data_IF_324073097160
#
_entry.id   IF_324073097160
#
_cell.length_a   1.000
_cell.length_b   1.000
_cell.length_c   1.000
_cell.angle_alpha   90.00
_cell.angle_beta   90.00
_cell.angle_gamma   90.00
#
_symmetry.space_group_name_H-M   'P 1'
#
loop_
_entity.id
_entity.type
_entity.pdbx_description
1 polymer ?
#
# COMPACT_ATOMS: atom_id res chain seq x y z
N UNK A 1 11.30 27.20 -8.75
CA UNK A 1 9.78 25.93 -8.05
C UNK A 1 10.78 25.02 -8.34
N UNK A 2 10.44 23.96 -7.16
CA UNK A 2 11.04 22.87 -7.34
C UNK A 2 10.87 21.95 -8.51
N UNK A 3 11.49 21.59 -9.01
CA UNK A 3 11.58 20.70 -10.30
C UNK A 3 10.11 19.93 -10.30
N UNK A 4 9.41 19.61 -11.65
CA UNK A 4 8.71 18.44 -11.24
C UNK A 4 9.27 17.09 -11.49
N UNK A 5 8.52 16.31 -10.26
CA UNK A 5 9.36 14.92 -10.28
C UNK A 5 8.44 13.81 -10.45
N UNK A 6 7.29 14.51 -10.39
CA UNK A 6 5.92 13.01 -10.82
C UNK A 6 4.91 14.11 -11.82
N UNK A 7 5.04 13.76 -13.42
CA UNK A 7 3.80 14.63 -13.79
C UNK A 7 2.89 13.70 -14.41
N UNK A 8 1.64 14.13 -13.63
CA UNK A 8 0.19 13.89 -13.41
C UNK A 8 -0.39 14.53 -14.26
N UNK A 9 -0.86 14.00 -15.42
CA UNK A 9 -2.12 14.33 -16.62
C UNK A 9 -3.28 14.11 -16.06
N UNK A 10 -4.26 14.69 -16.03
CA UNK A 10 -5.63 14.29 -15.78
C UNK A 10 -6.74 15.08 -16.51
N UNK A 11 -6.04 16.11 -17.22
CA UNK A 11 -6.89 16.88 -18.23
C UNK A 11 -7.42 15.79 -19.60
N UNK A 12 -8.49 15.98 -19.84
CA UNK A 12 -9.31 15.46 -20.74
C UNK A 12 -8.70 15.89 -22.18
N UNK A 13 -8.12 14.82 -22.93
CA UNK A 13 -7.87 15.24 -24.45
C UNK A 13 -6.65 16.34 -24.64
N UNK A 14 -5.71 16.12 -22.99
CA UNK A 14 -4.58 16.68 -23.57
C UNK A 14 -3.16 15.66 -24.30
N UNK A 15 -2.06 16.48 -24.38
CA UNK A 15 -1.52 16.25 -25.36
C UNK A 15 -0.40 16.30 -24.87
N UNK A 16 0.58 15.12 -24.75
CA UNK A 16 2.52 15.10 -24.42
C UNK A 16 2.94 14.82 -25.49
N UNK A 17 3.75 15.84 -25.20
CA UNK A 17 4.95 16.52 -26.28
C UNK A 17 5.66 16.51 -25.85
N UNK A 18 7.85 15.59 -26.56
CA UNK A 18 8.52 16.66 -26.25
C UNK A 18 9.02 17.64 -26.93
N UNK A 19 9.50 18.47 -25.44
CA UNK A 19 10.10 20.16 -25.45
C UNK A 19 11.56 20.27 -25.07
N UNK A 20 12.63 20.33 -26.17
CA UNK A 20 14.00 20.54 -25.34
C UNK A 20 14.39 20.03 -24.14
N UNK A 21 14.37 19.14 -24.09
CA UNK A 21 14.73 18.08 -23.00
C UNK A 21 13.41 18.42 -21.79
N UNK A 22 12.35 18.85 -21.72
CA UNK A 22 10.82 18.84 -21.15
C UNK A 22 9.90 17.77 -21.60
N UNK A 23 9.35 17.41 -20.96
CA UNK A 23 8.07 17.23 -21.44
C UNK A 23 6.99 18.46 -21.54
N UNK A 24 5.87 18.11 -22.40
CA UNK A 24 4.93 19.19 -21.93
C UNK A 24 3.94 19.01 -22.71
N UNK A 25 2.93 19.19 -21.29
CA UNK A 25 1.35 19.04 -21.77
C UNK A 25 0.86 19.96 -21.96
N UNK A 26 0.20 19.44 -23.11
CA UNK A 26 -1.11 20.77 -24.04
C UNK A 26 -2.35 20.64 -23.80
N UNK A 27 -3.18 21.33 -23.93
CA UNK A 27 -4.76 21.34 -24.77
C UNK A 27 -5.12 22.43 -25.93
N UNK A 28 -4.89 22.18 -26.84
CA UNK A 28 -4.83 22.86 -28.00
C UNK A 28 -3.62 23.70 -28.40
N UNK A 29 -3.80 24.84 -28.22
CA UNK A 29 -2.56 25.64 -27.95
C UNK A 29 -2.00 26.24 -26.56
N UNK A 30 -2.59 25.90 -25.56
CA UNK A 30 -2.08 26.18 -24.57
C UNK A 30 -1.33 24.89 -23.99
N UNK A 31 -0.46 25.75 -22.99
CA UNK A 31 0.80 24.62 -22.59
C UNK A 31 0.01 25.07 -20.97
N UNK A 32 -0.41 23.27 -20.17
CA UNK A 32 -0.76 23.22 -18.74
C UNK A 32 0.68 23.35 -17.88
N UNK A 33 1.22 22.45 -18.59
CA UNK A 33 2.15 21.98 -17.55
C UNK A 33 3.92 21.65 -18.17
N UNK A 34 4.92 21.89 -17.79
CA UNK A 34 6.11 21.41 -18.05
C UNK A 34 7.37 20.91 -17.01
N UNK A 35 7.51 19.56 -17.71
CA UNK A 35 8.18 18.81 -16.31
C UNK A 35 10.00 18.71 -17.59
N UNK A 36 10.94 19.11 -16.66
CA UNK A 36 12.15 18.42 -17.02
C UNK A 36 12.40 17.17 -17.36
N UNK A 37 12.94 16.50 -18.14
CA UNK A 37 12.94 14.92 -18.13
C UNK A 37 14.02 14.28 -17.41
N UNK A 38 15.58 15.15 -17.10
CA UNK A 38 16.64 15.55 -15.90
C UNK A 38 16.19 15.08 -14.45
N UNK A 39 14.94 15.59 -14.39
CA UNK A 39 14.15 15.42 -12.97
C UNK A 39 13.29 14.63 -12.72
N UNK A 40 12.42 13.98 -13.53
CA UNK A 40 11.32 13.66 -14.08
C UNK A 40 11.31 11.78 -13.56
N UNK A 41 10.81 11.81 -12.01
CA UNK A 41 10.89 10.05 -11.77
C UNK A 41 9.95 9.11 -12.71
N UNK A 42 8.68 9.79 -12.88
CA UNK A 42 7.59 9.24 -13.72
C UNK A 42 6.50 9.91 -14.32
N UNK A 43 5.33 9.65 -15.16
CA UNK A 43 4.70 10.31 -15.99
C UNK A 43 3.61 9.72 -15.32
N UNK A 44 2.51 9.79 -14.75
CA UNK A 44 0.64 9.27 -14.45
C UNK A 44 0.02 10.01 -15.75
N UNK A 45 -0.72 9.09 -15.91
CA UNK A 45 -2.35 9.49 -16.80
C UNK A 45 -3.34 8.87 -15.91
N UNK A 46 -4.15 10.11 -15.99
CA UNK A 46 -5.51 9.69 -15.30
C UNK A 46 -6.27 9.89 -16.11
N UNK A 47 -6.28 11.26 -17.04
CA UNK A 47 -7.23 12.17 -17.87
C UNK A 47 -7.71 10.78 -19.10
N UNK A 48 -9.08 11.16 -19.63
CA UNK A 48 -9.48 10.33 -20.83
C UNK A 48 -8.78 11.10 -22.05
N UNK A 49 -9.29 10.22 -23.52
CA UNK A 49 -8.37 11.23 -24.33
C UNK A 49 -7.26 11.44 -24.39
N UNK A 50 -6.30 11.36 -23.36
CA UNK A 50 -5.06 11.86 -23.63
C UNK A 50 -4.31 11.01 -24.33
N UNK A 51 -3.28 12.17 -25.28
CA UNK A 51 -2.35 11.54 -26.54
C UNK A 51 -0.97 11.87 -26.01
N UNK A 52 -0.23 10.61 -26.46
CA UNK A 52 1.52 11.24 -26.72
C UNK A 52 2.17 11.57 -27.97
N UNK A 53 3.01 11.95 -28.35
CA UNK A 53 3.96 11.68 -29.31
C UNK A 53 5.34 10.51 -28.87
N UNK A 54 5.17 9.96 -30.08
CA UNK A 54 6.44 8.90 -30.04
C UNK A 54 7.85 9.51 -29.05
N UNK A 55 7.53 10.64 -29.69
CA UNK A 55 9.21 11.28 -28.73
C UNK A 55 9.14 11.40 -27.32
N UNK A 56 8.13 11.99 -27.14
CA UNK A 56 7.56 11.62 -25.40
C UNK A 56 7.86 10.41 -24.90
N UNK A 57 7.33 9.21 -25.36
CA UNK A 57 7.41 7.69 -25.27
C UNK A 57 9.15 7.49 -25.48
N UNK A 58 9.62 7.58 -26.46
CA UNK A 58 10.95 7.14 -26.75
C UNK A 58 11.83 8.07 -25.48
N UNK A 59 11.68 9.24 -25.05
CA UNK A 59 12.40 10.44 -24.42
C UNK A 59 12.06 9.73 -22.85
N UNK A 60 11.00 9.06 -22.28
CA UNK A 60 10.62 8.82 -20.87
C UNK A 60 11.70 7.13 -20.99
N UNK A 61 11.30 6.21 -22.15
CA UNK A 61 12.05 5.33 -22.04
C UNK A 61 13.40 5.03 -21.89
N UNK A 62 13.92 6.34 -22.75
CA UNK A 62 15.89 6.45 -22.99
C UNK A 62 16.00 6.75 -21.32
N UNK A 63 15.44 7.84 -20.77
CA UNK A 63 15.77 8.09 -19.72
C UNK A 63 15.00 6.67 -18.14
N UNK A 64 14.46 5.97 -18.08
CA UNK A 64 14.16 5.36 -17.67
C UNK A 64 12.88 5.59 -16.87
N UNK A 65 12.04 6.49 -17.25
CA UNK A 65 10.71 7.38 -16.78
C UNK A 65 9.43 6.48 -17.00
N UNK A 66 9.28 5.42 -16.17
CA UNK A 66 7.99 5.39 -16.41
C UNK A 66 6.65 5.71 -16.89
N UNK A 67 5.45 5.03 -17.69
CA UNK A 67 4.64 5.88 -17.93
C UNK A 67 3.36 5.07 -17.36
N UNK A 68 3.01 5.21 -15.97
CA UNK A 68 1.25 4.58 -16.04
C UNK A 68 0.19 5.30 -16.41
N UNK A 69 -0.44 4.01 -16.63
CA UNK A 69 -2.22 4.91 -16.98
C UNK A 69 -2.91 4.00 -15.70
N UNK A 70 -3.80 5.01 -15.33
CA UNK A 70 -4.67 4.94 -14.29
C UNK A 70 -6.49 5.23 -14.96
N UNK A 71 -7.00 4.27 -14.29
CA UNK A 71 -8.57 4.95 -14.71
C UNK A 71 -9.22 5.84 -14.10
N UNK A 72 -9.83 6.69 -13.73
CA UNK A 72 -10.51 7.58 -12.96
C UNK A 72 -10.46 7.33 -11.90
N UNK A 73 -10.76 6.04 -11.46
CA UNK A 73 -11.00 5.78 -9.76
C UNK A 73 -9.43 5.59 -9.41
N UNK A 74 -8.14 5.75 -10.02
CA UNK A 74 -7.12 5.71 -9.47
C UNK A 74 -6.47 4.39 -9.60
N UNK A 75 -7.30 3.39 -10.08
CA UNK A 75 -6.56 2.12 -10.30
C UNK A 75 -5.96 2.38 -11.40
N UNK A 76 -5.06 1.66 -11.53
CA UNK A 76 -3.68 1.01 -12.96
C UNK A 76 -4.24 0.06 -13.78
N UNK A 77 -4.25 0.41 -14.99
CA UNK A 77 -4.49 -0.46 -15.79
C UNK A 77 -3.51 -0.69 -17.39
N UNK A 78 -2.29 0.00 -17.28
CA UNK A 78 -1.41 0.01 -17.93
C UNK A 78 0.24 0.32 -17.65
N UNK A 79 0.58 0.18 -17.60
CA UNK A 79 2.13 1.09 -17.89
C UNK A 79 3.30 0.39 -19.29
N UNK A 80 4.05 1.51 -18.86
CA UNK A 80 5.07 1.58 -20.33
C UNK A 80 6.28 1.96 -19.42
N UNK A 81 7.46 1.11 -19.88
CA UNK A 81 8.61 0.66 -19.24
C UNK A 81 9.62 0.77 -20.42
N UNK A 82 10.80 1.53 -20.26
CA UNK A 82 11.98 1.44 -21.34
C UNK A 82 12.44 -0.37 -21.79
N UNK A 83 12.27 -0.63 -23.09
CA UNK A 83 12.62 -1.70 -23.41
C UNK A 83 13.61 -2.05 -22.99
N UNK A 84 14.92 -1.24 -22.81
CA UNK A 84 16.35 -1.74 -22.73
C UNK A 84 17.19 -1.20 -21.58
N UNK A 85 16.06 -0.79 -20.29
CA UNK A 85 16.81 -0.85 -19.25
C UNK A 85 16.40 -1.91 -18.06
N UNK A 86 17.06 -3.19 -18.37
CA UNK A 86 16.48 -4.17 -18.23
C UNK A 86 17.08 -4.34 -16.27
N UNK A 87 17.33 -3.51 -15.84
CA UNK A 87 18.09 -3.96 -14.54
C UNK A 87 16.86 -4.28 -13.55
N UNK A 88 15.80 -4.43 -14.29
CA UNK A 88 14.53 -5.11 -13.39
C UNK A 88 14.53 -6.81 -13.84
N UNK A 89 15.10 -6.99 -14.95
CA UNK A 89 15.15 -8.90 -15.19
C UNK A 89 16.10 -9.15 -13.96
N UNK A 90 17.12 -9.33 -13.82
CA UNK A 90 17.93 -9.59 -12.41
C UNK A 90 17.03 -9.35 -11.24
N UNK A 91 16.12 -8.07 -10.89
CA UNK A 91 15.52 -8.33 -9.93
C UNK A 91 13.98 -9.43 -9.96
N UNK A 92 13.74 -9.66 -11.00
CA UNK A 92 12.68 -10.48 -10.99
C UNK A 92 13.36 -12.10 -11.24
N UNK A 93 14.44 -12.22 -11.76
CA UNK A 93 15.05 -13.64 -11.43
C UNK A 93 15.65 -13.87 -10.04
N UNK A 94 15.76 -13.04 -9.70
CA UNK A 94 16.48 -12.83 -8.12
C UNK A 94 14.52 -13.18 -7.24
N UNK A 95 14.15 -12.27 -7.71
CA UNK A 95 12.60 -13.28 -6.62
C UNK A 95 11.74 -14.20 -6.87
N UNK A 96 12.14 -14.50 -8.09
CA UNK A 96 11.33 -15.71 -8.63
C UNK A 96 12.52 -16.79 -7.97
N UNK A 97 13.83 -16.92 -7.83
CA UNK A 97 14.58 -17.45 -7.31
C UNK A 97 14.34 -17.80 -5.54
N UNK A 98 14.17 -16.55 -4.83
CA UNK A 98 14.00 -15.94 -3.57
C UNK A 98 12.94 -17.24 -2.98
N UNK A 99 11.97 -17.42 -3.84
CA UNK A 99 10.85 -17.85 -3.93
C UNK A 99 10.98 -19.77 -2.88
N UNK A 100 12.17 -20.30 -3.69
CA UNK A 100 13.04 -21.66 -3.20
C UNK A 100 13.85 -21.90 -2.72
N UNK A 101 14.37 -20.14 -1.46
CA UNK A 101 15.65 -20.46 -0.59
C UNK A 101 15.27 -19.73 0.86
N UNK A 102 15.96 -19.19 1.60
CA UNK A 102 15.97 -18.82 2.55
C UNK A 102 15.29 -17.45 2.70
N UNK A 103 15.64 -16.26 1.51
CA UNK A 103 15.29 -14.97 1.58
C UNK A 103 13.52 -14.83 1.56
N UNK A 104 12.96 -16.14 0.80
CA UNK A 104 11.58 -15.80 0.75
C UNK A 104 11.11 -16.29 2.17
N UNK A 105 11.69 -16.84 2.41
CA UNK A 105 11.06 -17.29 4.08
C UNK A 105 11.46 -16.03 5.02
N UNK A 106 12.64 -15.40 4.72
CA UNK A 106 12.79 -14.20 5.74
C UNK A 106 12.09 -13.11 5.27
N UNK A 107 11.29 -12.83 3.94
CA UNK A 107 10.87 -11.66 3.76
C UNK A 107 8.78 -12.36 4.05
N UNK A 108 8.28 -13.40 4.29
CA UNK A 108 7.15 -14.02 4.26
C UNK A 108 7.17 -13.71 6.03
N UNK A 109 8.23 -13.74 6.75
CA UNK A 109 8.45 -13.60 7.83
C UNK A 109 8.09 -11.88 8.48
N UNK A 110 8.86 -11.56 7.64
CA UNK A 110 9.06 -9.83 7.60
C UNK A 110 7.67 -9.26 7.76
N UNK A 111 6.83 -9.61 6.83
CA UNK A 111 5.43 -9.29 6.00
C UNK A 111 4.24 -9.12 7.10
N UNK A 112 4.44 -10.40 7.67
CA UNK A 112 3.23 -11.52 9.08
C UNK A 112 3.90 -10.34 10.31
N UNK A 113 5.34 -10.72 10.26
CA UNK A 113 5.60 -9.72 11.81
C UNK A 113 4.95 -8.33 11.83
N UNK A 114 5.30 -7.24 10.61
CA UNK A 114 5.39 -6.14 10.28
C UNK A 114 3.75 -5.84 10.07
N UNK A 115 2.86 -6.61 10.12
CA UNK A 115 0.99 -6.70 10.26
C UNK A 115 1.19 -6.67 11.38
N UNK A 116 1.51 -7.94 12.24
CA UNK A 116 1.06 -8.13 13.59
C UNK A 116 1.29 -6.93 14.31
N UNK A 117 2.85 -6.38 14.46
CA UNK A 117 3.43 -5.40 14.75
C UNK A 117 2.69 -4.10 14.93
N UNK A 118 2.39 -3.38 13.30
CA UNK A 118 1.31 -1.83 12.98
C UNK A 118 0.19 -2.53 13.82
N UNK A 119 -0.60 -3.55 13.69
CA UNK A 119 -1.82 -3.39 14.28
C UNK A 119 -1.73 -3.44 15.91
N UNK A 120 -0.74 -4.01 16.42
CA UNK A 120 -0.69 -3.94 17.82
C UNK A 120 -0.22 -2.63 18.19
N UNK A 121 0.53 -2.01 17.76
CA UNK A 121 0.57 -0.29 17.59
C UNK A 121 -0.18 0.76 17.19
N UNK A 122 -1.32 0.36 16.21
CA UNK A 122 -2.59 1.22 16.34
C UNK A 122 -3.35 1.08 17.52
N UNK A 123 -3.45 -0.10 17.94
CA UNK A 123 -4.36 -1.00 18.90
C UNK A 123 -3.78 0.15 20.25
N UNK A 124 -2.75 0.01 20.88
CA UNK A 124 -1.33 0.38 21.42
C UNK A 124 -2.10 2.27 21.47
N UNK A 125 -2.41 3.11 20.31
CA UNK A 125 -2.65 4.36 19.97
C UNK A 125 -3.94 4.52 20.40
N UNK A 126 -4.61 3.59 19.85
CA UNK A 126 -6.30 3.66 20.97
C UNK A 126 -6.76 3.41 21.89
N UNK A 127 -5.47 2.69 22.44
CA UNK A 127 -6.43 2.49 23.83
C UNK A 127 -5.75 3.63 24.86
N UNK A 128 -4.92 4.43 24.27
CA UNK A 128 -4.16 4.80 25.09
C UNK A 128 -4.76 6.18 26.20
N UNK A 129 -6.12 6.71 25.81
CA UNK A 129 -6.57 7.42 26.71
C UNK A 129 -7.67 6.71 27.13
N UNK A 130 -8.51 5.69 27.31
CA UNK A 130 -9.26 5.04 27.94
C UNK A 130 -9.05 4.33 29.26
N UNK A 131 -7.68 3.97 29.34
CA UNK A 131 -7.40 4.00 30.84
C UNK A 131 -8.63 4.50 32.10
N UNK A 132 -8.32 6.05 32.17
CA UNK A 132 -8.92 6.19 33.31
C UNK A 132 -10.59 6.44 32.57
N UNK A 133 -11.08 6.57 31.90
CA UNK A 133 -12.46 6.61 30.95
C UNK A 133 -13.36 5.80 31.07
N UNK A 134 -12.86 4.35 30.54
CA UNK A 134 -13.70 3.11 30.17
C UNK A 134 -12.58 1.94 31.33
N UNK A 135 -11.99 1.95 32.05
CA UNK A 135 -11.15 0.80 32.55
C UNK A 135 -12.28 -0.44 32.29
N UNK A 136 -12.98 -1.37 32.19
CA UNK A 136 -13.10 -2.35 31.56
C UNK A 136 -12.59 -2.57 30.11
N UNK A 137 -13.14 -1.46 29.27
CA UNK A 137 -12.73 -1.49 28.16
C UNK A 137 -11.22 -1.74 27.84
N UNK A 138 -10.70 -0.43 28.62
CA UNK A 138 -9.09 -0.95 28.29
C UNK A 138 -8.61 -1.99 28.88
N UNK A 139 -9.13 -2.70 30.05
CA UNK A 139 -8.81 -4.53 30.10
C UNK A 139 -9.03 -5.52 29.08
N UNK A 140 -9.94 -5.33 28.45
CA UNK A 140 -10.60 -6.35 27.55
C UNK A 140 -9.13 -6.15 26.18
N UNK A 141 -9.47 -4.80 25.92
CA UNK A 141 -7.93 -4.64 25.00
C UNK A 141 -6.49 -4.62 25.20
N UNK A 142 -6.41 -4.71 26.68
CA UNK A 142 -5.14 -5.30 26.88
C UNK A 142 -5.12 -6.42 26.75
N UNK A 143 -6.24 -7.47 27.29
CA UNK A 143 -6.07 -8.86 26.94
C UNK A 143 -5.79 -9.38 25.52
N UNK A 144 -6.05 -8.89 25.01
CA UNK A 144 -6.36 -9.35 23.38
C UNK A 144 -5.22 -8.89 22.34
N UNK A 145 -4.72 -7.61 23.09
CA UNK A 145 -3.44 -7.37 22.89
C UNK A 145 -2.42 -8.40 23.26
N UNK A 146 -2.34 -8.50 24.46
CA UNK A 146 -1.31 -9.37 25.03
C UNK A 146 -1.73 -11.23 24.22
N UNK A 147 -2.42 -11.48 24.23
CA UNK A 147 -2.59 -12.58 23.12
C UNK A 147 -2.19 -12.22 21.37
N UNK A 148 -2.43 -11.45 20.76
CA UNK A 148 -1.86 -10.72 19.91
C UNK A 148 -0.18 -10.62 20.12
N UNK A 149 0.37 -10.38 20.94
CA UNK A 149 2.10 -10.39 21.20
C UNK A 149 2.57 -11.77 21.58
N UNK A 150 1.91 -12.61 22.19
CA UNK A 150 2.20 -14.02 21.75
C UNK A 150 2.39 -14.43 20.27
N UNK A 151 0.91 -14.43 20.19
CA UNK A 151 0.97 -14.52 18.39
C UNK A 151 2.29 -14.30 17.61
N UNK A 152 2.35 -12.92 18.03
CA UNK A 152 3.58 -12.27 17.13
C UNK A 152 5.28 -12.97 18.01
N UNK A 153 5.44 -13.38 19.04
CA UNK A 153 6.47 -14.07 18.96
C UNK A 153 6.41 -15.49 18.23
N UNK A 154 5.36 -16.36 18.35
CA UNK A 154 5.46 -17.75 17.93
C UNK A 154 5.49 -17.37 16.20
N UNK A 155 5.19 -16.54 15.77
CA UNK A 155 5.73 -15.64 14.05
C UNK A 155 7.51 -15.91 14.29
N UNK A 156 7.81 -15.36 15.03
CA UNK A 156 9.56 -14.72 15.26
C UNK A 156 10.38 -15.84 15.33
N UNK A 157 9.45 -17.06 16.54
CA UNK A 157 10.37 -18.52 17.14
C UNK A 157 10.23 -19.59 15.95
N UNK A 158 8.97 -19.29 15.00
CA UNK A 158 8.60 -20.45 14.13
C UNK A 158 9.79 -20.93 13.55
N UNK A 159 10.05 -22.71 13.40
CA UNK A 159 11.02 -23.48 12.70
C UNK A 159 10.94 -22.96 11.25
N UNK A 160 11.29 -22.37 10.03
CA UNK A 160 11.03 -22.45 8.93
C UNK A 160 12.11 -22.94 8.28
N UNK A 161 11.87 -24.48 7.46
CA UNK A 161 12.90 -24.98 6.57
C UNK A 161 12.58 -24.29 4.95
N UNK A 162 11.86 -24.18 4.21
CA UNK A 162 11.11 -24.17 3.28
C UNK A 162 9.89 -22.95 3.15
N UNK A 163 9.24 -22.33 1.88
CA UNK A 163 8.41 -21.32 2.02
C UNK A 163 7.09 -22.15 1.82
N UNK A 164 6.77 -23.67 1.60
CA UNK A 164 5.78 -24.01 1.08
C UNK A 164 5.10 -24.60 2.81
N UNK A 165 6.01 -24.93 3.28
CA UNK A 165 5.46 -25.62 4.77
C UNK A 165 5.36 -24.12 5.59
N UNK A 166 6.39 -23.19 5.96
CA UNK A 166 5.52 -21.82 6.51
C UNK A 166 4.46 -21.15 6.46
N UNK A 167 4.00 -21.26 5.07
CA UNK A 167 3.13 -20.48 4.52
C UNK A 167 1.43 -20.92 4.82
N UNK A 168 1.06 -21.88 4.96
CA UNK A 168 0.14 -22.36 6.05
C UNK A 168 -0.01 -22.24 7.43
N UNK A 169 1.36 -22.06 8.14
CA UNK A 169 1.37 -21.71 9.57
C UNK A 169 1.26 -20.42 10.07
N UNK A 170 2.00 -19.63 9.04
CA UNK A 170 2.01 -17.98 8.95
C UNK A 170 0.60 -17.61 8.48
N UNK A 171 0.07 -18.07 7.80
CA UNK A 171 -1.65 -17.64 7.44
C UNK A 171 -2.52 -18.55 8.28
N UNK A 172 -1.96 -19.13 9.47
CA UNK A 172 -2.78 -19.89 10.44
C UNK A 172 -2.42 -18.84 11.60
N UNK A 173 -1.28 -18.40 11.52
CA UNK A 173 -1.05 -17.52 13.19
C UNK A 173 -1.68 -15.69 12.79
N UNK A 174 -1.82 -15.81 11.23
CA UNK A 174 -2.49 -14.21 11.20
C UNK A 174 -3.88 -14.55 11.14
N UNK A 175 -4.66 -15.06 10.71
CA UNK A 175 -6.11 -15.59 10.98
C UNK A 175 -6.32 -15.49 12.37
N UNK A 176 -5.53 -16.13 13.47
CA UNK A 176 -5.61 -15.93 14.59
C UNK A 176 -5.37 -14.65 15.37
N UNK A 177 -4.78 -13.95 14.83
CA UNK A 177 -4.21 -12.22 15.33
C UNK A 177 -5.16 -11.34 14.45
N UNK A 178 -5.69 -11.19 13.42
CA UNK A 178 -6.96 -10.76 12.81
C UNK A 178 -8.20 -11.34 13.79
N UNK A 179 -8.44 -12.12 14.05
CA UNK A 179 -9.61 -11.99 14.62
C UNK A 179 -9.79 -11.42 15.67
N UNK A 180 -8.14 -11.41 16.72
CA UNK A 180 -7.90 -10.87 17.68
C UNK A 180 -8.24 -8.94 17.47
N UNK A 181 -7.73 -8.70 16.51
CA UNK A 181 -7.40 -7.43 16.53
C UNK A 181 -8.63 -6.86 16.22
N UNK A 182 -9.78 -7.33 14.90
CA UNK A 182 -11.18 -6.78 14.91
C UNK A 182 -12.20 -7.00 16.22
N UNK A 183 -12.06 -8.42 16.88
CA UNK A 183 -12.26 -8.09 17.95
C UNK A 183 -12.12 -6.67 19.00
N UNK A 184 -10.84 -6.08 19.42
CA UNK A 184 -10.25 -5.03 19.62
C UNK A 184 -10.90 -3.74 19.29
N UNK A 185 -10.83 -4.07 17.58
CA UNK A 185 -11.38 -2.69 16.73
C UNK A 185 -13.13 -2.49 17.21
N UNK A 186 -13.63 -3.49 17.67
CA UNK A 186 -15.42 -3.68 17.59
C UNK A 186 -15.16 -3.03 19.08
N UNK A 187 -14.75 -2.61 19.87
CA UNK A 187 -14.13 -2.37 21.61
C UNK A 187 -13.60 -0.82 21.58
N UNK A 188 -12.93 -0.36 20.56
CA UNK A 188 -11.92 0.55 20.19
C UNK A 188 -12.42 1.65 19.14
N UNK A 189 -13.22 1.93 18.24
CA UNK A 189 -14.01 2.01 17.17
C UNK A 189 -15.02 2.26 17.15
N UNK A 190 -16.24 3.70 16.89
CA UNK A 190 -17.65 4.08 16.62
C UNK A 190 -17.87 2.73 15.69
N UNK A 191 -17.92 1.46 15.25
CA UNK A 191 -18.39 1.11 14.30
C UNK A 191 -19.84 0.95 13.95
N UNK A 192 -20.78 1.08 15.32
CA UNK A 192 -21.98 0.10 15.53
C UNK A 192 -22.12 -0.80 16.06
N UNK A 193 -22.84 -1.19 17.32
CA UNK A 193 -23.27 -2.81 17.41
C UNK A 193 -23.76 -3.80 16.59
N UNK A 194 -24.33 -3.38 15.15
CA UNK A 194 -24.93 -4.55 14.67
C UNK A 194 -23.26 -4.41 13.48
N UNK A 195 -22.29 -3.84 13.70
CA UNK A 195 -21.49 -4.26 12.99
C UNK A 195 -20.34 -6.17 12.69
N UNK A 196 -20.88 -6.19 11.35
CA UNK A 196 -20.62 -7.99 11.45
C UNK A 196 -19.04 -8.53 12.04
N UNK A 197 -18.08 -7.81 12.01
CA UNK A 197 -16.75 -7.52 11.55
C UNK A 197 -16.33 -7.46 10.56
N UNK A 198 -15.13 -7.77 10.35
CA UNK A 198 -14.30 -7.80 8.72
C UNK A 198 -14.89 -8.21 8.01
N UNK A 199 -15.60 -8.01 6.80
CA UNK A 199 -16.03 -8.32 5.72
C UNK A 199 -15.47 -7.61 4.37
N UNK A 200 -14.94 -8.58 3.60
CA UNK A 200 -14.15 -8.06 2.08
C UNK A 200 -15.03 -7.38 0.94
N UNK A 201 -15.14 -8.20 -0.20
CA UNK A 201 -15.85 -8.08 -0.99
C UNK A 201 -17.56 -8.74 -0.82
N UNK A 202 -18.78 -7.73 -1.19
CA UNK A 202 -19.70 -7.63 -0.72
C UNK A 202 -20.33 -7.20 0.47
N UNK A 203 -19.80 -6.65 1.45
CA UNK A 203 -19.82 -5.56 2.26
C UNK A 203 -21.07 -4.86 2.03
N UNK A 204 -21.75 -5.28 3.40
CA UNK A 204 -23.12 -3.73 2.93
C UNK A 204 -22.97 -3.16 4.30
N UNK A 205 -22.51 -2.99 4.72
CA UNK A 205 -21.92 -1.83 6.16
C UNK A 205 -20.59 -0.86 5.41
N UNK A 206 -21.14 0.39 6.12
CA UNK A 206 -20.33 1.97 5.79
C UNK A 206 -19.03 1.55 6.27
N UNK A 207 -18.52 0.69 7.67
CA UNK A 207 -17.28 0.83 8.04
C UNK A 207 -16.30 -0.09 7.25
N UNK A 208 -16.70 -1.80 6.77
CA UNK A 208 -16.28 -2.20 5.70
C UNK A 208 -16.46 -2.06 4.83
N UNK A 209 -17.16 -1.23 3.95
CA UNK A 209 -17.00 0.01 2.54
C UNK A 209 -15.97 0.58 2.07
N UNK A 210 -15.91 1.54 3.60
CA UNK A 210 -15.04 2.51 3.84
C UNK A 210 -13.56 2.34 4.07
N UNK A 211 -13.14 0.81 4.46
CA UNK A 211 -12.02 -0.06 4.73
C UNK A 211 -11.78 -0.74 3.70
N UNK A 212 -12.20 -1.24 2.91
CA UNK A 212 -12.46 -1.67 1.69
C UNK A 212 -12.22 -0.30 0.31
N UNK A 213 -12.61 0.47 0.71
CA UNK A 213 -12.14 1.49 -0.36
C UNK A 213 -11.10 1.67 -0.23
N UNK A 214 -10.72 1.90 1.24
CA UNK A 214 -9.28 2.42 1.35
C UNK A 214 -7.66 1.71 1.68
N UNK A 215 -8.31 0.36 1.22
CA UNK A 215 -7.48 -0.60 1.30
C UNK A 215 -7.47 -0.62 -0.64
N UNK A 216 -8.32 -0.35 -1.53
CA UNK A 216 -8.26 -0.28 -2.81
C UNK A 216 -7.76 1.05 -3.24
N UNK A 217 -7.51 2.20 -2.55
CA UNK A 217 -6.49 3.00 -3.10
C UNK A 217 -5.18 2.89 -2.49
N UNK A 218 -4.84 1.89 -1.23
CA UNK A 218 -3.77 1.34 -1.23
C UNK A 218 -2.87 0.69 -1.82
N UNK A 219 -3.61 -0.53 -2.52
CA UNK A 219 -3.32 -1.27 -3.47
C UNK A 219 -2.77 -0.87 -4.81
N UNK A 220 -3.19 0.32 -5.14
CA UNK A 220 -2.64 0.83 -6.13
C UNK A 220 -0.96 1.68 -6.07
N UNK A 221 -1.09 1.67 -4.70
CA UNK A 221 -0.18 2.50 -4.07
C UNK A 221 1.36 1.29 -3.65
N UNK A 222 1.04 0.44 -3.13
CA UNK A 222 1.80 -0.80 -2.88
C UNK A 222 2.17 -1.54 -4.66
N UNK A 223 0.94 -1.68 -5.54
CA UNK A 223 1.43 -2.59 -6.67
C UNK A 223 2.48 -1.18 -7.26
N UNK A 224 1.94 0.35 -7.76
CA UNK A 224 3.11 1.39 -8.04
C UNK A 224 4.23 1.03 -7.52
N UNK A 225 4.46 0.93 -6.31
CA UNK A 225 5.84 0.78 -5.57
C UNK A 225 6.58 -0.40 -6.04
N UNK A 226 6.13 -1.41 -6.04
CA UNK A 226 7.01 -3.10 -6.74
C UNK A 226 7.16 -2.36 -7.94
N UNK A 227 6.64 -2.10 -8.80
CA UNK A 227 6.27 -1.88 -10.22
C UNK A 227 7.98 -1.47 -10.25
N UNK A 228 7.60 0.21 -9.82
CA UNK A 228 8.85 1.02 -9.59
C UNK A 228 10.39 0.63 -8.91
N UNK A 229 10.42 -0.83 -8.08
CA UNK A 229 11.24 -1.36 -7.67
C UNK A 229 11.68 -2.12 -8.65
N UNK A 230 11.19 -2.69 -10.02
CA UNK A 230 11.28 -3.26 -10.79
C UNK A 230 11.20 -4.94 -10.92
N UNK A 231 10.23 -5.08 -9.06
CA UNK A 231 10.04 -6.59 -9.19
C UNK A 231 8.28 -7.01 -9.81
N UNK A 232 7.84 -8.43 -9.51
CA UNK A 232 7.27 -8.30 -10.02
C UNK A 232 5.59 -8.61 -9.54
N UNK A 233 4.59 -7.99 -9.76
CA UNK A 233 3.15 -7.76 -8.83
C UNK A 233 2.45 -8.89 -8.22
N UNK A 234 2.93 -10.13 -9.35
CA UNK A 234 2.37 -11.48 -9.05
C UNK A 234 3.22 -12.87 -8.72
N UNK A 235 4.10 -12.26 -7.99
CA UNK A 235 4.97 -13.14 -7.45
C UNK A 235 5.48 -12.81 -6.32
N UNK A 236 4.33 -13.12 -5.37
CA UNK A 236 4.28 -13.26 -3.94
C UNK A 236 4.83 -13.95 -3.34
N UNK A 237 5.11 -14.04 -1.80
CA UNK A 237 6.15 -15.14 -0.90
C UNK A 237 4.92 -15.98 0.31
N UNK A 238 3.57 -14.81 0.76
CA UNK A 238 2.85 -15.83 1.72
C UNK A 238 1.43 -15.80 1.24
N UNK A 239 1.12 -15.10 0.34
CA UNK A 239 -0.57 -15.09 -0.24
C UNK A 239 0.05 -16.40 -1.86
N UNK A 240 -1.47 -16.51 -1.60
CA UNK A 240 -0.63 -18.07 -3.24
C UNK A 240 -0.75 -17.62 -4.41
N UNK A 241 -0.04 -17.90 -5.06
CA UNK A 241 -0.07 -17.45 -6.75
C UNK A 241 -1.39 -18.46 -7.30
N UNK A 242 -2.13 -17.37 -7.90
CA UNK A 242 -3.21 -17.72 -8.74
C UNK A 242 -3.41 -16.81 -9.59
N UNK A 243 -3.63 -17.21 -11.16
CA UNK A 243 -3.88 -16.42 -12.59
C UNK A 243 -4.50 -15.61 -11.66
N UNK A 244 -4.17 -14.03 -12.29
CA UNK A 244 -4.77 -12.76 -11.84
C UNK A 244 -4.53 -12.08 -11.08
N UNK A 245 -4.09 -12.75 -9.44
CA UNK A 245 -3.81 -12.52 -8.54
C UNK A 245 -2.66 -11.63 -8.28
N UNK A 246 -2.47 -10.53 -7.73
CA UNK A 246 -1.07 -9.86 -7.70
C UNK A 246 -0.41 -10.27 -5.82
N UNK A 247 -0.19 -11.44 -5.72
CA UNK A 247 0.02 -12.07 -4.92
C UNK A 247 1.51 -11.02 -4.00
N UNK A 248 2.02 -10.91 -4.69
CA UNK A 248 2.98 -9.55 -4.37
C UNK A 248 2.73 -8.43 -3.54
N UNK A 249 1.63 -8.05 -4.16
CA UNK A 249 0.96 -6.62 -3.71
C UNK A 249 0.20 -6.70 -2.47
N UNK A 250 -0.54 -8.17 -2.59
CA UNK A 250 -1.27 -8.56 -1.15
C UNK A 250 -0.37 -8.87 -0.28
N UNK A 251 1.20 -8.96 -0.05
CA UNK A 251 1.90 -9.43 0.71
C UNK A 251 2.50 -8.28 1.28
N UNK A 252 3.22 -7.46 0.49
CA UNK A 252 3.81 -5.86 0.76
C UNK A 252 2.50 -5.28 1.63
N UNK A 253 1.40 -5.15 1.09
CA UNK A 253 0.43 -4.10 1.49
C UNK A 253 0.31 -4.32 2.93
N UNK A 254 0.76 -5.37 3.72
CA UNK A 254 0.45 -6.01 5.09
C UNK A 254 1.59 -5.36 6.04
N UNK A 255 2.35 -4.65 5.39
CA UNK A 255 3.15 -4.04 5.70
C UNK A 255 2.30 -2.16 6.60
N UNK A 256 1.66 -2.11 5.70
CA UNK A 256 1.11 -0.88 5.76
C UNK A 256 -0.49 -0.05 5.89
N UNK A 257 -1.32 -1.79 6.24
CA UNK A 257 -2.94 -1.79 6.45
C UNK A 257 -2.97 -0.87 7.33
N UNK A 258 -2.70 -1.27 8.61
CA UNK A 258 -2.92 -0.63 10.16
C UNK A 258 -2.43 0.44 9.91
N UNK A 259 -1.05 1.31 9.49
CA UNK A 259 -0.91 2.63 8.96
C UNK A 259 -1.54 3.78 8.16
N UNK A 260 -1.28 3.02 7.25
CA UNK A 260 -2.26 4.04 6.01
C UNK A 260 -3.78 3.73 5.55
N UNK A 261 -4.22 2.61 5.84
CA UNK A 261 -6.03 2.85 5.77
C UNK A 261 -6.46 2.51 6.77
N UNK A 262 -6.31 1.39 7.92
CA UNK A 262 -7.13 1.81 9.38
C UNK A 262 -7.38 2.88 10.32
N UNK A 263 -5.91 3.55 10.23
CA UNK A 263 -5.59 4.50 10.91
C UNK A 263 -6.47 5.51 10.31
N UNK A 264 -6.45 6.02 9.23
CA UNK A 264 -7.77 7.23 8.88
C UNK A 264 -9.04 6.86 9.13
N UNK A 265 -9.31 5.80 8.45
CA UNK A 265 -10.80 5.03 8.43
C UNK A 265 -11.05 5.14 10.66
N UNK A 266 -10.53 4.58 11.28
CA UNK A 266 -11.00 4.74 12.43
C UNK A 266 -11.02 5.98 12.78
N UNK A 267 -10.04 6.75 12.32
CA UNK A 267 -10.21 8.30 13.38
C UNK A 267 -11.77 8.92 12.51
N UNK A 268 -12.09 8.76 11.02
CA UNK A 268 -13.06 9.36 10.44
C UNK A 268 -14.52 8.85 11.52
N UNK A 269 -14.69 6.87 12.15
CA UNK A 269 -15.80 6.87 12.65
C UNK A 269 -15.45 7.48 14.04
N UNK A 270 -14.40 7.53 15.08
CA UNK A 270 -14.46 7.80 16.15
C UNK A 270 -14.59 9.65 16.23
N UNK A 271 -13.97 10.21 15.09
CA UNK A 271 -14.53 11.70 15.15
C UNK A 271 -16.28 11.84 14.57
N UNK A 272 -17.08 10.79 14.83
CA UNK A 272 -18.56 10.76 13.93
C UNK A 272 -19.06 11.81 12.84
N UNK A 273 -18.14 11.10 11.77
CA UNK A 273 -18.54 11.47 10.40
C UNK A 273 -18.78 10.33 10.01
N UNK A 274 -20.41 10.58 9.43
CA UNK A 274 -21.21 9.99 8.82
C UNK A 274 -20.56 9.50 7.17
N UNK A 275 -20.65 8.11 7.50
CA UNK A 275 -20.25 7.31 6.55
C UNK A 275 -21.57 6.76 6.12
N UNK A 276 -21.99 6.90 4.49
CA UNK A 276 -23.01 6.75 3.56
C UNK A 276 -22.77 5.51 2.89
N UNK A 277 -23.58 4.68 2.43
CA UNK A 277 -24.49 3.88 1.36
C UNK A 277 -24.99 4.62 0.21
N UNK A 278 -24.40 4.68 -0.96
CA UNK A 278 -25.87 4.22 -2.20
C UNK A 278 -27.11 3.01 -1.82
N UNK A 279 -27.68 3.38 -2.72
CA UNK A 279 -28.83 2.31 -2.97
C UNK A 279 -28.15 0.75 -3.84
N UNK A 280 -26.75 1.10 -4.08
CA UNK A 280 -26.27 0.08 -4.56
C UNK A 280 -25.11 -0.49 -3.68
N UNK A 281 -25.37 -0.39 -2.56
CA UNK A 281 -24.44 -0.12 -1.25
C UNK A 281 -23.33 -0.09 -1.12
N UNK A 282 -22.68 0.97 -2.46
CA UNK A 282 -21.12 1.66 -2.36
C UNK A 282 -21.15 2.94 -1.68
N UNK A 283 -20.05 3.35 -1.68
CA UNK A 283 -19.86 4.95 -0.42
C UNK A 283 -20.18 5.91 -1.83
N UNK A 284 -21.49 6.56 -1.39
CA UNK A 284 -22.05 7.65 -2.04
C UNK A 284 -20.69 8.72 -2.14
N UNK A 285 -20.73 9.88 -2.91
CA UNK A 285 -19.80 10.37 -3.27
C UNK A 285 -19.34 11.27 -2.46
N UNK A 286 -19.89 11.66 -1.16
CA UNK A 286 -19.44 12.48 -0.41
C UNK A 286 -18.95 11.51 0.61
N UNK A 287 -19.43 10.32 1.18
CA UNK A 287 -18.56 9.34 2.05
C UNK A 287 -17.24 8.81 1.22
N UNK A 288 -17.05 8.99 0.03
CA UNK A 288 -15.96 8.54 -0.63
C UNK A 288 -15.02 9.33 -0.94
N UNK A 289 -15.49 10.20 -1.22
CA UNK A 289 -14.11 11.53 -0.95
C UNK A 289 -13.72 11.94 0.31
N UNK A 290 -14.77 11.35 1.94
CA UNK A 290 -14.20 11.97 2.88
C UNK A 290 -13.09 10.74 3.21
N UNK A 291 -13.49 9.37 2.82
CA UNK A 291 -12.87 8.69 3.05
C UNK A 291 -11.20 8.34 2.11
N UNK A 292 -11.43 9.36 1.24
CA UNK A 292 -10.06 9.37 -0.12
C UNK A 292 -9.50 10.25 0.56
N UNK A 293 -9.90 11.17 1.19
CA UNK A 293 -8.95 12.67 1.53
C UNK A 293 -8.67 12.10 2.84
N UNK A 294 -9.00 11.41 3.78
CA UNK A 294 -7.72 11.23 4.53
C UNK A 294 -6.93 9.94 4.77
N UNK A 295 -7.68 9.11 3.75
CA UNK A 295 -6.32 8.11 3.14
C UNK A 295 -5.42 8.75 2.79
N UNK A 296 -5.58 9.95 1.65
CA UNK A 296 -4.58 10.68 0.53
C UNK A 296 -3.28 11.67 1.99
N UNK A 297 -4.53 12.13 2.58
CA UNK A 297 -3.41 13.17 3.85
C UNK A 297 -2.49 11.99 4.65
N UNK A 298 -2.76 10.92 4.67
CA UNK A 298 -2.31 10.00 5.74
C UNK A 298 -0.68 9.53 4.85
N UNK A 299 -0.82 8.91 3.38
CA UNK A 299 0.20 8.92 2.51
C UNK A 299 0.58 10.13 2.47
N UNK A 300 0.65 11.05 2.62
CA UNK A 300 1.08 12.54 2.47
C UNK A 300 1.93 12.75 3.45
N UNK A 301 1.69 12.38 4.65
CA UNK A 301 1.92 12.71 6.31
C UNK A 301 3.06 12.15 6.10
N UNK A 302 4.35 13.08 7.16
CA UNK A 302 5.42 12.04 7.83
C UNK A 302 5.29 11.22 8.47
N UNK A 303 6.25 10.10 8.12
CA UNK A 303 6.43 9.14 9.11
C UNK A 303 7.79 8.67 9.67
N UNK A 304 8.54 9.26 10.76
CA UNK A 304 9.88 8.61 11.04
C UNK A 304 10.22 7.29 10.62
N UNK A 305 11.15 7.01 9.74
CA UNK A 305 11.61 6.20 9.39
C UNK A 305 12.83 6.40 9.07
N UNK A 306 14.02 4.77 9.82
CA UNK A 306 15.73 5.03 9.39
C UNK A 306 15.94 6.88 10.09
N UNK A 307 15.56 6.47 11.17
CA UNK A 307 16.23 7.95 12.03
C UNK A 307 15.95 9.22 10.71
N UNK A 308 14.88 9.41 9.72
CA UNK A 308 14.80 10.60 9.16
C UNK A 308 13.32 10.35 8.70
N UNK A 309 12.80 11.66 8.76
CA UNK A 309 11.38 12.17 8.25
C UNK A 309 11.27 11.90 6.81
N UNK A 310 9.99 10.92 6.80
CA UNK A 310 9.69 10.98 5.24
C UNK A 310 8.17 10.57 4.76
N UNK A 311 8.05 10.95 4.19
CA UNK A 311 6.72 11.16 3.31
C UNK A 311 5.91 9.39 3.56
N UNK A 312 5.17 8.89 4.04
CA UNK A 312 4.56 7.93 4.20
C UNK A 312 4.42 6.90 2.53
N UNK A 313 4.15 7.48 2.23
CA UNK A 313 4.55 7.26 0.35
C UNK A 313 6.12 6.80 -0.39
N UNK A 314 6.82 7.93 0.45
CA UNK A 314 8.37 7.55 -0.41
C UNK A 314 8.95 6.22 0.57
N UNK A 315 8.13 6.03 2.05
CA UNK A 315 8.44 4.97 2.92
C UNK A 315 8.11 3.61 2.01
N UNK A 316 7.07 3.63 1.52
CA UNK A 316 6.34 2.63 0.42
C UNK A 316 7.13 2.09 -0.03
N UNK A 317 7.80 3.20 -1.22
CA UNK A 317 8.58 3.33 -2.50
C UNK A 317 9.75 2.70 -1.80
N UNK A 318 10.27 3.32 -0.72
CA UNK A 318 11.62 3.03 0.21
C UNK A 318 11.72 1.12 0.33
N UNK A 319 10.55 0.70 0.93
CA UNK A 319 9.94 -0.96 1.27
C UNK A 319 10.32 -1.45 0.17
N UNK A 320 9.71 -1.14 -1.15
CA UNK A 320 9.74 -2.41 -2.52
C UNK A 320 11.17 -2.02 -2.91
N UNK A 321 12.03 -1.07 -2.66
CA UNK A 321 12.99 -1.00 -2.98
C UNK A 321 13.79 -1.64 -2.13
N UNK A 322 14.23 -1.51 -1.01
CA UNK A 322 14.37 -2.62 -0.26
C UNK A 322 14.30 -4.35 0.06
N UNK A 323 13.31 -4.33 -0.38
CA UNK A 323 13.07 -5.86 -0.72
C UNK A 323 13.23 -5.81 -2.27
N UNK A 324 13.60 -5.55 -3.03
CA UNK A 324 14.25 -5.68 -4.60
C UNK A 324 15.71 -5.66 -4.01
N UNK A 325 16.63 -5.13 -3.50
CA UNK A 325 17.87 -4.71 -3.09
C UNK A 325 18.11 -6.42 -2.24
N UNK A 326 17.18 -6.89 -1.18
CA UNK A 326 17.91 -7.90 -0.48
C UNK A 326 17.01 -9.77 -1.57
N UNK A 327 16.33 -9.05 -2.12
CA UNK A 327 16.38 -10.32 -3.32
C UNK A 327 17.42 -10.67 -4.22
N UNK A 328 17.97 -9.10 -4.53
CA UNK A 328 19.39 -9.12 -5.56
C UNK A 328 20.43 -9.54 -4.45
N UNK A 329 20.71 -9.65 -3.32
CA UNK A 329 21.64 -10.22 -2.38
C UNK A 329 22.50 -8.59 -2.51
N UNK A 330 21.83 -7.53 -2.55
CA UNK A 330 22.80 -6.64 -2.23
C UNK A 330 22.95 -5.81 -1.16
N UNK A 331 21.90 -6.57 0.15
CA UNK A 331 21.54 -6.23 1.24
C UNK A 331 21.32 -7.64 2.33
N UNK A 332 21.75 -7.72 3.45
CA UNK A 332 22.21 -9.01 4.23
C UNK A 332 20.64 -9.10 5.00
N UNK A 333 19.73 -8.05 5.07
CA UNK A 333 18.21 -8.76 5.97
C UNK A 333 17.09 -7.19 5.31
N UNK A 334 16.01 -8.21 5.36
CA UNK A 334 14.56 -7.43 5.15
C UNK A 334 13.95 -7.09 6.53
N UNK A 335 14.63 -6.64 7.52
CA UNK A 335 13.62 -5.99 8.59
C UNK A 335 12.32 -5.37 8.60
N UNK A 336 11.40 -5.62 9.04
CA UNK A 336 9.72 -5.97 8.78
C UNK A 336 9.55 -4.60 9.10
N UNK A 337 8.90 -3.35 8.41
CA UNK A 337 8.25 -2.41 8.79
C UNK A 337 7.55 -1.88 10.07
N UNK A 338 8.01 -1.38 11.36
CA UNK A 338 7.44 -1.05 11.82
C UNK A 338 6.99 0.46 12.37
N UNK A 339 5.57 0.60 12.16
CA UNK A 339 5.53 2.16 12.16
C UNK A 339 5.52 2.73 13.52
N UNK A 340 5.61 4.28 14.36
CA UNK A 340 5.46 4.86 15.13
C UNK A 340 4.34 5.26 15.41
N UNK A 341 3.50 5.17 16.61
CA UNK A 341 1.72 5.75 16.80
C UNK A 341 1.68 6.70 16.83
#
# INVERSE_FOLDING_TARGET
>A
MPPITHLIVEESGAYIGKHQGRLQVRKGRQVLQEAPLLYLEEVIVCGRAVSFSADAVSACAGQGIPIHFLSFRGTPYASLYSAGLTGTIMTRRAQLQAYHDARGLTVARAFTVAKLSNQLGLLRYLARYRKDREPDVHDELSGLMAEMRALLREVEELPMSDLETARPQLMGIEGRAAQKYWEAVRLSVAVGADWPGRRGRGAADPFNAALNYAYGILYGQIERAILLAGLDPYAGFVHSDRPGKPSLVLDLIEEFRAVAADRPVFALFNLGIAIQLDERGWLNDTSRRAVADRVLERLDSQELYQRRRMVLRSVIQTRARQLAAFLRGEREAYPPFVARY
#
